data_IF_325197167153
#
_entry.id   IF_325197167153
#
_cell.length_a   1.000
_cell.length_b   1.000
_cell.length_c   1.000
_cell.angle_alpha   90.00
_cell.angle_beta   90.00
_cell.angle_gamma   90.00
#
_symmetry.space_group_name_H-M   'P 1'
#
loop_
_entity.id
_entity.type
_entity.pdbx_description
1 polymer ?
#
# COMPACT_ATOMS: atom_id res chain seq x y z
N UNK A 1 -14.93 15.39 -5.72
CA UNK A 1 -15.52 14.54 -5.94
C UNK A 1 -16.22 14.89 -7.44
N UNK A 2 -16.03 15.71 -8.86
CA UNK A 2 -16.84 15.98 -9.49
C UNK A 2 -15.87 15.99 -11.06
N UNK A 3 -14.52 15.71 -10.91
CA UNK A 3 -13.39 16.18 -12.27
C UNK A 3 -13.83 14.72 -13.13
N UNK A 4 -13.86 13.68 -12.59
CA UNK A 4 -13.73 12.36 -13.34
C UNK A 4 -15.19 11.82 -13.87
N UNK A 5 -16.25 12.10 -12.97
CA UNK A 5 -17.88 11.43 -13.69
C UNK A 5 -17.73 10.50 -14.88
N UNK A 6 -17.62 11.68 -16.11
CA UNK A 6 -17.69 10.91 -17.34
C UNK A 6 -16.96 9.92 -17.63
N UNK A 7 -15.84 9.37 -16.66
CA UNK A 7 -14.84 8.44 -17.00
C UNK A 7 -15.52 6.50 -16.16
N UNK A 8 -15.53 6.10 -16.82
CA UNK A 8 -16.50 4.92 -16.50
C UNK A 8 -15.22 3.34 -16.39
N UNK A 9 -15.29 2.35 -15.23
CA UNK A 9 -14.32 1.49 -15.12
C UNK A 9 -12.90 1.72 -14.60
N UNK A 10 -12.14 0.84 -15.47
CA UNK A 10 -11.00 0.56 -14.97
C UNK A 10 -10.28 2.08 -15.38
N UNK A 11 -9.95 2.72 -16.11
CA UNK A 11 -9.96 3.44 -16.72
C UNK A 11 -10.27 5.11 -15.76
N UNK A 12 -10.92 5.53 -15.30
CA UNK A 12 -11.10 6.24 -13.43
C UNK A 12 -9.92 5.57 -13.01
N UNK A 13 -9.57 4.79 -12.39
CA UNK A 13 -8.40 4.38 -11.40
C UNK A 13 -7.34 4.51 -11.96
N UNK A 14 -6.79 4.24 -13.11
CA UNK A 14 -5.87 4.89 -14.07
C UNK A 14 -5.48 6.37 -14.07
N UNK A 15 -6.74 6.88 -14.35
CA UNK A 15 -6.46 8.03 -14.43
C UNK A 15 -6.30 8.94 -13.11
N UNK A 16 -7.02 8.41 -12.16
CA UNK A 16 -6.81 9.01 -10.43
C UNK A 16 -5.15 8.69 -9.91
N UNK A 17 -4.69 7.47 -10.40
CA UNK A 17 -3.40 7.09 -10.47
C UNK A 17 -2.29 8.17 -10.85
N UNK A 18 -2.65 8.50 -12.07
CA UNK A 18 -1.81 9.14 -12.73
C UNK A 18 -1.54 10.30 -12.06
N UNK A 19 -3.08 11.34 -12.00
CA UNK A 19 -3.16 12.40 -11.03
C UNK A 19 -2.27 12.15 -9.82
N UNK A 20 -2.47 11.29 -9.19
CA UNK A 20 -1.81 11.17 -8.01
C UNK A 20 -0.23 11.38 -7.54
N UNK A 21 0.10 10.19 -8.69
CA UNK A 21 1.67 10.14 -8.98
C UNK A 21 2.38 11.84 -9.16
N UNK A 22 1.48 12.14 -10.30
CA UNK A 22 2.06 13.49 -10.42
C UNK A 22 1.66 14.89 -9.45
N UNK A 23 0.97 14.80 -8.57
CA UNK A 23 0.68 15.48 -7.78
C UNK A 23 1.54 15.07 -5.96
N UNK A 24 2.19 13.99 -6.23
CA UNK A 24 3.00 13.40 -4.79
C UNK A 24 3.95 14.27 -4.44
N UNK A 25 4.06 14.53 -3.12
CA UNK A 25 5.30 15.05 -2.76
C UNK A 25 6.02 13.93 -1.68
N UNK A 26 7.42 13.98 -1.70
CA UNK A 26 7.80 13.13 -1.08
C UNK A 26 7.61 13.50 0.41
N UNK A 27 7.40 12.46 1.63
CA UNK A 27 6.92 12.97 3.19
C UNK A 27 8.08 11.60 3.66
N UNK A 28 8.90 12.15 4.79
CA UNK A 28 9.70 11.43 5.45
C UNK A 28 8.44 11.08 6.54
N UNK A 29 8.51 9.36 6.86
CA UNK A 29 8.17 8.51 7.92
C UNK A 29 8.96 7.88 8.34
N UNK A 30 8.83 6.95 10.07
CA UNK A 30 9.38 6.12 10.34
C UNK A 30 8.37 4.38 9.95
N UNK A 31 8.83 3.45 9.91
CA UNK A 31 8.15 2.46 9.86
C UNK A 31 8.73 1.49 10.69
N UNK A 32 8.02 0.29 11.14
CA UNK A 32 8.62 -0.83 11.54
C UNK A 32 7.22 -1.88 10.64
N UNK A 33 8.39 -2.55 10.54
CA UNK A 33 7.94 -4.39 9.99
C UNK A 33 7.79 -5.51 10.89
N UNK A 34 6.91 -6.15 11.32
CA UNK A 34 6.83 -7.54 12.06
C UNK A 34 7.82 -7.24 13.68
N UNK A 35 7.77 -6.24 13.93
CA UNK A 35 8.24 -5.96 15.46
C UNK A 35 9.86 -5.77 15.28
N UNK A 36 10.38 -5.63 13.93
CA UNK A 36 11.63 -5.39 13.62
C UNK A 36 12.40 -3.63 14.06
N UNK A 37 13.48 -3.77 13.15
CA UNK A 37 13.90 -2.48 13.11
C UNK A 37 13.16 -1.11 12.97
N UNK A 38 13.30 -0.07 13.74
CA UNK A 38 12.60 1.13 13.00
C UNK A 38 13.44 1.51 12.10
N UNK A 39 12.62 2.12 10.92
CA UNK A 39 13.50 2.66 9.30
C UNK A 39 12.89 4.01 9.21
N UNK A 40 13.60 4.73 9.22
CA UNK A 40 13.23 5.78 8.60
C UNK A 40 13.02 5.95 6.87
N UNK A 41 12.26 6.21 6.16
CA UNK A 41 11.72 6.28 4.85
C UNK A 41 11.33 7.40 4.18
N UNK A 42 11.78 7.86 3.05
CA UNK A 42 11.08 8.65 2.22
C UNK A 42 9.87 8.00 1.65
N UNK A 43 8.77 8.51 2.54
CA UNK A 43 7.34 7.79 1.68
C UNK A 43 7.39 8.44 -0.27
N UNK A 44 7.72 7.72 -1.05
CA UNK A 44 7.34 7.95 -2.30
C UNK A 44 7.44 6.61 -2.82
N UNK A 45 6.12 6.23 -3.67
CA UNK A 45 5.53 5.25 -4.45
C UNK A 45 4.29 4.31 -4.11
N UNK A 46 4.63 3.13 -3.89
CA UNK A 46 3.94 2.38 -3.72
C UNK A 46 3.84 1.61 -2.09
N UNK A 47 3.13 2.01 -1.24
CA UNK A 47 2.81 1.33 -0.11
C UNK A 47 1.63 0.53 0.20
N UNK A 48 1.34 -0.74 0.45
CA UNK A 48 0.23 -1.63 0.09
C UNK A 48 0.23 -3.02 0.93
N UNK A 49 -0.74 -2.89 1.87
CA UNK A 49 -0.82 -4.15 3.02
C UNK A 49 -2.02 -4.65 2.39
N UNK A 50 -2.14 -6.06 2.44
CA UNK A 50 -3.76 -6.76 1.80
C UNK A 50 -3.41 -7.90 1.92
N UNK A 51 -4.22 -8.71 2.04
CA UNK A 51 -4.83 -9.94 2.33
C UNK A 51 -5.14 -10.59 0.81
N UNK A 52 -5.63 -9.64 -0.26
CA UNK A 52 -6.12 -9.78 -1.57
C UNK A 52 -5.31 -9.71 -2.68
N UNK A 53 -5.18 -10.33 -3.48
CA UNK A 53 -4.44 -10.28 -4.65
C UNK A 53 -4.34 -8.73 -5.23
N UNK A 54 -5.52 -8.67 -5.55
CA UNK A 54 -6.64 -7.89 -6.29
C UNK A 54 -7.22 -6.75 -5.70
N UNK A 55 -7.07 -5.16 -5.97
CA UNK A 55 -8.07 -4.64 -5.80
C UNK A 55 -8.24 -3.35 -6.94
N UNK A 56 -8.56 -2.49 -6.73
CA UNK A 56 -8.93 -1.16 -7.34
C UNK A 56 -9.60 -1.39 -9.03
N UNK A 57 -9.98 -2.24 -9.47
CA UNK A 57 -10.96 -2.97 -11.00
C UNK A 57 -10.04 -3.92 -11.66
N UNK A 58 -9.21 -4.43 -10.71
CA UNK A 58 -8.59 -5.57 -10.91
C UNK A 58 -6.67 -5.50 -10.97
N UNK A 59 -6.68 -4.36 -10.35
CA UNK A 59 -4.72 -4.20 -10.36
C UNK A 59 -4.50 -5.58 -9.31
N UNK A 60 -3.56 -6.19 -9.71
CA UNK A 60 -2.80 -7.67 -8.89
C UNK A 60 -1.55 -6.75 -8.41
N UNK A 61 -1.92 -6.09 -7.28
CA UNK A 61 -0.64 -5.01 -6.25
C UNK A 61 -0.43 -5.90 -5.01
N UNK A 62 -0.66 -7.30 -4.91
CA UNK A 62 0.05 -8.10 -4.29
C UNK A 62 -0.66 -9.58 -4.59
N UNK A 63 0.72 -9.91 -5.61
CA UNK A 63 0.63 -10.99 -6.48
C UNK A 63 0.76 -12.31 -5.37
N UNK A 64 -0.27 -13.26 -5.61
CA UNK A 64 -0.15 -14.36 -4.47
C UNK A 64 -0.66 -14.28 -3.24
N UNK A 65 -0.92 -12.90 -3.01
CA UNK A 65 -2.01 -12.90 -1.40
C UNK A 65 -2.95 -13.15 -1.66
N UNK A 66 -3.28 -13.93 -0.42
CA UNK A 66 -5.07 -14.96 -0.27
C UNK A 66 -4.88 -14.82 0.83
N UNK A 67 -6.52 -14.78 1.05
CA UNK A 67 -7.23 -14.56 2.43
C UNK A 67 -7.24 -15.91 3.44
N UNK A 68 -6.89 -16.86 3.30
CA UNK A 68 -6.46 -17.89 3.82
C UNK A 68 -5.37 -18.10 4.40
N UNK A 69 -4.19 -16.63 4.44
CA UNK A 69 -3.26 -17.05 5.03
C UNK A 69 -2.84 -16.71 6.06
N UNK A 70 -2.27 -17.15 6.74
CA UNK A 70 -1.74 -16.32 8.62
C UNK A 70 -1.54 -14.57 8.50
N UNK A 71 -1.06 -14.27 7.36
CA UNK A 71 -0.25 -12.97 7.44
C UNK A 71 -0.80 -12.26 6.13
N UNK A 72 -0.52 -11.36 6.55
CA UNK A 72 -0.72 -10.15 5.08
C UNK A 72 0.29 -10.15 4.00
N UNK A 73 0.68 -9.66 2.63
CA UNK A 73 1.26 -9.33 2.29
C UNK A 73 1.41 -7.94 2.23
N UNK A 74 2.73 -7.33 2.25
CA UNK A 74 3.15 -5.96 2.24
C UNK A 74 4.02 -5.60 1.13
N UNK A 75 3.92 -5.13 0.31
CA UNK A 75 4.27 -4.37 -0.73
C UNK A 75 4.67 -2.64 -0.34
N UNK A 76 5.98 -2.41 -0.82
CA UNK A 76 7.04 -1.24 -0.25
C UNK A 76 7.44 -1.05 -1.61
N UNK A 77 7.30 -0.06 -2.25
CA UNK A 77 8.30 0.82 -2.99
C UNK A 77 8.76 1.70 -2.75
N UNK A 78 10.19 1.79 -2.34
CA UNK A 78 11.21 3.10 -2.27
C UNK A 78 11.39 3.72 -3.40
N UNK A 79 11.57 5.19 -3.00
CA UNK A 79 12.99 5.71 -3.91
C UNK A 79 12.28 5.48 -5.33
N UNK A 80 11.26 5.61 -5.77
CA UNK A 80 10.70 5.51 -7.43
C UNK A 80 10.67 7.23 -7.71
N UNK A 81 11.25 7.53 -8.83
CA UNK A 81 10.56 8.26 -9.27
C UNK A 81 9.37 8.24 -10.37
N UNK A 82 9.20 9.54 -10.32
CA UNK A 82 7.63 9.86 -10.73
C UNK A 82 7.04 8.95 -12.22
N UNK A 83 8.47 9.10 -13.32
CA UNK A 83 8.31 8.00 -14.23
C UNK A 83 8.36 6.66 -13.98
N UNK A 84 9.14 6.40 -12.98
CA UNK A 84 8.73 4.75 -12.45
C UNK A 84 8.02 4.32 -12.09
N UNK A 85 7.30 5.46 -11.05
CA UNK A 85 5.43 5.18 -10.65
C UNK A 85 4.87 5.28 -11.64
N UNK A 86 4.73 6.59 -12.84
CA UNK A 86 4.19 5.96 -14.17
C UNK A 86 4.19 4.29 -14.76
N UNK A 87 5.63 4.13 -14.86
CA UNK A 87 6.02 3.30 -15.59
C UNK A 87 5.37 1.64 -14.87
N UNK A 88 5.50 1.85 -13.74
CA UNK A 88 4.99 0.57 -12.97
C UNK A 88 3.28 0.44 -13.07
N UNK A 89 2.83 1.03 -13.78
CA UNK A 89 1.16 0.80 -13.71
C UNK A 89 0.66 -0.43 -14.33
N UNK A 90 1.51 -0.36 -16.13
CA UNK A 90 1.08 -1.53 -16.59
C UNK A 90 1.45 -2.94 -15.87
N UNK A 91 2.72 -3.11 -15.47
CA UNK A 91 3.27 -4.38 -14.55
C UNK A 91 2.78 -4.35 -13.46
N UNK A 92 2.02 -3.43 -12.58
CA UNK A 92 1.15 -3.30 -11.55
C UNK A 92 -0.08 -4.49 -11.59
N UNK A 93 -0.82 -4.16 -12.86
CA UNK A 93 -2.01 -4.22 -13.04
C UNK A 93 -2.00 -6.05 -13.50
N UNK A 94 -0.64 -6.34 -14.01
CA UNK A 94 -0.57 -7.56 -14.25
C UNK A 94 0.27 -9.04 -12.92
N UNK A 95 0.31 -7.88 -12.15
CA UNK A 95 1.31 -8.22 -10.53
C UNK A 95 2.59 -8.77 -11.16
N UNK A 96 3.21 -8.42 -12.50
CA UNK A 96 4.47 -8.11 -12.68
C UNK A 96 5.54 -6.97 -11.83
N UNK A 97 5.15 -6.14 -11.10
CA UNK A 97 5.98 -5.39 -10.54
C UNK A 97 6.59 -5.59 -9.38
N UNK A 98 6.99 -6.82 -8.69
CA UNK A 98 7.73 -7.01 -7.71
C UNK A 98 8.83 -7.48 -8.25
N UNK A 99 9.91 -6.67 -7.16
CA UNK A 99 11.56 -6.96 -7.95
C UNK A 99 11.70 -5.54 -8.85
N UNK A 100 10.96 -4.82 -9.38
CA UNK A 100 11.51 -3.86 -10.28
C UNK A 100 12.35 -3.21 -9.67
N UNK A 101 13.16 -2.70 -10.86
CA UNK A 101 14.19 -1.89 -10.28
C UNK A 101 14.83 -2.22 -8.85
N UNK A 102 14.95 -3.45 -8.10
CA UNK A 102 15.46 -3.49 -7.09
C UNK A 102 15.05 -2.56 -6.10
N UNK A 103 13.50 -1.78 -5.95
CA UNK A 103 13.18 -0.70 -5.28
C UNK A 103 11.52 -1.27 -4.94
N UNK A 104 10.98 -2.12 -5.23
CA UNK A 104 10.21 -2.67 -5.09
C UNK A 104 10.02 -4.25 -4.41
N UNK A 105 9.99 -4.19 -3.19
CA UNK A 105 9.88 -5.67 -2.50
C UNK A 105 8.31 -5.97 -2.29
N UNK A 106 8.29 -7.25 -1.78
CA UNK A 106 7.13 -7.72 -1.54
C UNK A 106 7.37 -8.36 -0.21
N UNK A 107 6.68 -8.97 1.03
CA UNK A 107 7.25 -9.43 2.48
C UNK A 107 5.72 -9.83 3.13
N UNK A 108 6.20 -11.19 3.89
CA UNK A 108 4.97 -11.29 4.52
C UNK A 108 5.07 -10.62 6.01
N UNK A 109 3.72 -10.09 6.39
CA UNK A 109 3.14 -8.80 7.12
C UNK A 109 2.16 -9.38 8.19
N UNK A 110 2.79 -9.35 9.69
CA UNK A 110 1.78 -9.23 10.72
C UNK A 110 1.77 -8.38 11.59
N UNK A 111 2.56 -7.56 11.84
CA UNK A 111 2.46 -6.25 11.91
C UNK A 111 3.36 -5.11 11.52
N UNK A 112 2.20 -3.76 11.38
CA UNK A 112 3.30 -2.92 10.54
C UNK A 112 3.02 -1.70 10.99
N UNK A 113 3.82 -0.79 11.77
CA UNK A 113 3.48 0.77 11.91
C UNK A 113 4.09 1.43 11.22
N UNK A 114 3.41 2.76 11.43
CA UNK A 114 3.94 3.84 10.59
C UNK A 114 3.65 5.03 11.47
N UNK A 115 4.42 6.14 11.30
CA UNK A 115 4.50 7.32 11.86
C UNK A 115 5.30 8.03 11.36
N UNK A 116 5.17 9.69 11.69
CA UNK A 116 6.11 10.93 11.46
C UNK A 116 7.21 10.67 11.93
N UNK A 117 8.26 11.88 11.29
CA UNK A 117 9.26 12.09 11.94
C UNK A 117 9.75 13.83 12.19
N UNK A 118 10.33 13.62 13.49
CA UNK A 118 10.56 15.16 13.21
C UNK A 118 11.30 15.88 12.30
N UNK A 119 12.15 17.14 12.78
CA UNK A 119 13.48 17.66 11.83
C UNK A 119 14.17 17.03 11.59
N UNK A 120 14.63 16.01 12.68
CA UNK A 120 16.12 15.43 12.58
C UNK A 120 15.71 14.27 11.72
N UNK A 121 14.63 13.39 11.81
CA UNK A 121 14.36 12.36 10.94
C UNK A 121 14.04 11.67 12.11
N UNK A 122 13.91 11.56 13.21
CA UNK A 122 13.67 10.63 14.10
C UNK A 122 12.40 10.65 13.95
N UNK A 123 11.92 8.76 14.65
CA UNK A 123 10.79 9.25 14.88
C UNK A 123 9.65 9.51 16.17
N UNK A 124 8.59 10.60 15.61
CA UNK A 124 8.18 11.50 16.35
C UNK A 124 6.74 11.53 16.40
N UNK A 125 5.65 10.99 17.14
CA UNK A 125 4.79 11.63 17.07
C UNK A 125 3.72 12.80 18.20
N UNK A 126 4.73 13.48 18.53
CA UNK A 126 4.02 14.77 19.24
C UNK A 126 4.77 15.84 18.64
N UNK A 127 5.86 15.98 17.74
CA UNK A 127 5.96 16.96 17.10
C UNK A 127 6.36 16.78 15.85
N UNK A 128 5.47 16.05 14.96
CA UNK A 128 5.71 15.93 13.57
C UNK A 128 6.56 17.04 12.34
N UNK A 129 7.32 16.52 12.07
CA UNK A 129 8.08 17.61 10.98
C UNK A 129 6.95 18.17 9.92
N UNK A 130 6.08 16.85 9.18
CA UNK A 130 5.46 17.06 8.08
C UNK A 130 3.87 16.64 8.43
N UNK A 131 2.80 17.63 7.78
CA UNK A 131 1.55 16.83 8.39
C UNK A 131 1.02 14.88 8.11
N UNK A 132 0.29 14.56 9.10
CA UNK A 132 -0.27 13.31 8.97
C UNK A 132 -0.68 12.60 8.01
N UNK A 133 0.03 11.56 7.50
CA UNK A 133 -0.16 11.01 6.12
C UNK A 133 -1.64 10.41 6.20
N UNK A 134 -2.95 10.17 5.31
CA UNK A 134 -4.01 9.46 5.12
C UNK A 134 -3.79 7.98 4.69
N UNK A 135 -4.18 7.09 5.62
CA UNK A 135 -4.00 5.69 5.54
C UNK A 135 -5.79 5.25 4.92
N UNK A 136 -5.40 5.27 3.69
CA UNK A 136 -7.09 4.55 3.08
C UNK A 136 -6.94 2.98 3.18
N UNK A 137 -8.11 2.66 4.18
CA UNK A 137 -8.74 0.96 4.47
C UNK A 137 -9.59 0.62 3.34
N UNK A 138 -9.38 -0.16 2.43
CA UNK A 138 -10.67 -0.63 1.86
C UNK A 138 -11.47 0.51 0.72
N UNK A 139 -10.61 1.08 0.32
CA UNK A 139 -11.01 2.37 -0.39
C UNK A 139 -11.33 3.79 0.35
N UNK A 140 -11.42 3.52 1.39
CA UNK A 140 -11.82 4.94 2.71
C UNK A 140 -10.35 5.55 3.08
N UNK A 141 -10.48 6.91 3.37
CA UNK A 141 -9.41 7.12 3.96
C UNK A 141 -9.66 7.61 5.66
N UNK A 142 -9.79 6.69 5.90
CA UNK A 142 -10.22 6.52 7.58
C UNK A 142 -9.39 6.63 8.54
N UNK A 143 -8.12 6.34 8.32
CA UNK A 143 -7.07 6.82 9.38
C UNK A 143 -5.85 7.72 8.68
N UNK A 144 -5.37 8.04 9.98
CA UNK A 144 -4.08 8.81 9.71
C UNK A 144 -2.57 8.45 10.85
N UNK A 145 -1.62 8.60 10.44
CA UNK A 145 -0.42 8.78 11.16
C UNK A 145 -0.30 9.30 12.15
N UNK A 146 -0.05 9.07 13.37
CA UNK A 146 0.75 7.21 14.09
C UNK A 146 -0.23 5.96 13.34
N UNK A 147 0.09 5.16 13.27
CA UNK A 147 -0.99 3.99 12.81
C UNK A 147 0.12 2.34 13.32
N UNK A 148 -0.87 2.19 14.29
CA UNK A 148 -0.44 0.54 14.24
C UNK A 148 -1.49 -0.37 13.11
N UNK A 149 -1.18 -1.56 12.91
CA UNK A 149 -1.48 -2.70 12.12
C UNK A 149 -1.14 -4.06 12.45
N UNK A 150 -2.29 -4.51 13.29
CA UNK A 150 -1.46 -5.63 13.70
C UNK A 150 -2.81 -7.04 12.53
N UNK A 151 -2.27 -8.16 12.03
CA UNK A 151 -3.47 -9.05 11.35
C UNK A 151 -3.52 -10.44 12.46
N UNK A 152 -4.68 -10.06 12.10
CA UNK A 152 -5.20 -11.60 13.19
C UNK A 152 -5.75 -12.49 12.05
N UNK A 153 -5.76 -13.85 11.91
CA UNK A 153 -6.05 -15.14 11.52
C UNK A 153 -6.70 -15.59 12.42
N UNK A 154 -8.09 -15.99 11.73
CA UNK A 154 -9.17 -16.64 11.84
C UNK A 154 -10.16 -15.99 12.78
N UNK A 155 -10.18 -14.73 12.53
CA UNK A 155 -11.14 -14.02 13.41
C UNK A 155 -12.54 -13.81 12.13
N UNK A 156 -12.86 -14.16 11.15
CA UNK A 156 -13.45 -13.95 10.59
C UNK A 156 -14.03 -15.18 9.55
N UNK A 157 -15.09 -16.12 9.87
CA UNK A 157 -15.66 -17.09 9.76
C UNK A 157 -16.47 -16.72 8.29
N UNK A 158 -16.54 -16.39 6.88
CA UNK A 158 -17.23 -16.39 5.86
C UNK A 158 -17.46 -17.48 5.70
N UNK A 159 -18.84 -17.60 5.27
CA UNK A 159 -19.72 -18.83 4.85
C UNK A 159 -20.09 -18.32 3.48
N UNK A 160 -19.49 -19.04 2.43
CA UNK A 160 -19.56 -19.01 0.74
C UNK A 160 -20.04 -20.46 0.47
N UNK A 161 -20.60 -20.49 -1.17
CA UNK A 161 -20.32 -21.36 -1.53
C UNK A 161 -19.05 -21.54 -2.06
N UNK A 162 -18.26 -22.92 -1.59
CA UNK A 162 -16.99 -23.41 -2.13
C UNK A 162 -16.85 -24.00 -3.26
N UNK A 163 -16.32 -23.26 -4.33
CA UNK A 163 -16.17 -23.35 -5.79
C UNK A 163 -14.51 -23.09 -5.21
N UNK A 164 -13.79 -24.00 -4.77
CA UNK A 164 -12.39 -24.18 -5.22
C UNK A 164 -12.41 -25.25 -6.76
N UNK A 165 -11.90 -23.97 -7.76
CA UNK A 165 -11.33 -25.02 -8.99
C UNK A 165 -10.31 -26.11 -8.53
N UNK A 166 -10.63 -26.72 -8.78
CA UNK A 166 -9.88 -28.41 -8.76
C UNK A 166 -8.29 -27.96 -9.98
N UNK A 167 -7.36 -28.11 -8.82
CA UNK A 167 -6.15 -28.18 -9.70
C UNK A 167 -5.59 -29.27 -10.79
#
# INVERSE_FOLDING_TARGET
AGKFSWIRGQAKYTALGIRAILGWKTQPAWMRVNGGETQTVPLQGLFVLSQCETFGGGFKVTPGAHPKRDHASLIIGLGLSKLQMLAVMGPLEKGEHVGKWGKITMEDCTSFEIGAVDSEGNPSDTEPHSPPLFINVDGEACLTTPCSLQFHSDQLVVRGASRIPNE
#
